data_IF_640038096449
#
_entry.id   IF_640038096449
#
_cell.length_a   1.000
_cell.length_b   1.000
_cell.length_c   1.000
_cell.angle_alpha   90.00
_cell.angle_beta   90.00
_cell.angle_gamma   90.00
#
_symmetry.space_group_name_H-M   'P 1'
#
loop_
_entity.id
_entity.type
_entity.pdbx_description
1 polymer ?
#
# COMPACT_ATOMS: atom_id res chain seq x y z
N UNK A 1 2.56 -9.36 -15.31
CA UNK A 1 3.33 -8.71 -14.57
C UNK A 1 3.78 -6.99 -15.01
N UNK A 2 3.72 -6.94 -14.09
CA UNK A 2 4.13 -4.86 -14.01
C UNK A 2 5.01 -5.01 -13.15
N UNK A 3 6.58 -4.78 -13.41
CA UNK A 3 7.29 -4.42 -12.69
C UNK A 3 7.89 -3.40 -12.45
N UNK A 4 8.80 -2.67 -11.18
CA UNK A 4 9.91 -1.43 -11.41
C UNK A 4 10.71 -1.75 -10.55
N UNK A 5 12.08 -1.70 -11.36
CA UNK A 5 13.25 -2.05 -10.19
C UNK A 5 14.35 -0.55 -10.29
N UNK A 6 13.32 0.48 -10.64
CA UNK A 6 14.26 2.08 -10.62
C UNK A 6 15.49 1.84 -11.22
N UNK A 7 15.89 0.89 -11.95
CA UNK A 7 17.63 0.87 -12.16
C UNK A 7 18.14 1.50 -13.56
N UNK A 8 16.66 2.43 -14.24
CA UNK A 8 16.80 3.05 -15.53
C UNK A 8 17.68 4.46 -14.33
N UNK A 9 17.26 4.99 -13.63
CA UNK A 9 18.07 5.68 -12.33
C UNK A 9 16.69 7.18 -12.55
N UNK A 10 15.46 6.87 -12.85
CA UNK A 10 14.32 7.44 -13.00
C UNK A 10 12.92 6.41 -13.52
N UNK A 11 11.74 7.62 -12.91
CA UNK A 11 10.56 6.96 -12.92
C UNK A 11 10.09 6.48 -14.85
N UNK A 12 10.19 5.41 -15.10
CA UNK A 12 9.58 5.13 -16.80
C UNK A 12 8.33 5.60 -16.36
N UNK A 13 8.41 6.73 -17.64
CA UNK A 13 6.81 7.68 -17.82
C UNK A 13 6.13 7.03 -19.03
N UNK A 14 6.39 5.89 -19.29
CA UNK A 14 6.04 4.66 -20.60
C UNK A 14 5.22 3.77 -19.67
N UNK A 15 5.50 3.30 -18.29
CA UNK A 15 4.50 2.71 -17.55
C UNK A 15 3.47 3.40 -16.55
N UNK A 16 4.70 4.52 -15.69
CA UNK A 16 3.78 5.36 -14.88
C UNK A 16 3.11 6.66 -14.87
N UNK A 17 2.29 7.11 -14.68
CA UNK A 17 1.56 8.80 -14.05
C UNK A 17 2.22 8.60 -13.05
N UNK A 18 3.22 10.06 -12.42
CA UNK A 18 3.48 10.53 -11.06
C UNK A 18 2.39 11.45 -10.96
N UNK A 19 1.87 10.85 -9.79
CA UNK A 19 0.95 12.16 -9.44
C UNK A 19 0.88 12.61 -7.66
N UNK A 20 1.06 13.82 -7.34
CA UNK A 20 1.60 13.84 -5.78
C UNK A 20 0.62 15.26 -5.71
N UNK A 21 0.78 15.41 -4.07
CA UNK A 21 0.21 16.46 -3.66
C UNK A 21 1.41 16.45 -2.25
N UNK A 22 1.87 17.87 -2.17
CA UNK A 22 2.70 18.52 -1.33
C UNK A 22 4.25 17.26 -1.06
N UNK A 23 4.20 16.39 -1.53
CA UNK A 23 4.82 15.37 -1.21
C UNK A 23 5.68 14.88 -2.22
N UNK A 24 6.76 13.69 -1.88
CA UNK A 24 7.79 13.39 -3.28
C UNK A 24 7.78 12.18 -3.69
N UNK A 25 7.97 11.21 -5.03
CA UNK A 25 8.19 10.27 -4.81
C UNK A 25 9.59 10.33 -6.33
N UNK A 26 10.95 10.04 -6.08
CA UNK A 26 11.84 10.27 -6.63
C UNK A 26 12.81 9.00 -6.49
N UNK A 27 13.67 8.85 -7.66
CA UNK A 27 14.74 7.63 -8.21
C UNK A 27 15.79 8.38 -7.42
N UNK A 28 16.51 7.34 -6.30
CA UNK A 28 17.77 7.61 -6.03
C UNK A 28 18.50 6.88 -5.81
N UNK A 29 19.62 7.23 -5.60
CA UNK A 29 21.14 6.40 -5.13
C UNK A 29 21.70 5.98 -4.05
N UNK A 30 21.03 6.44 -2.66
CA UNK A 30 22.00 7.13 -1.93
C UNK A 30 21.36 5.55 -0.92
N UNK A 31 20.06 4.47 -1.38
CA UNK A 31 19.79 3.10 -0.65
C UNK A 31 18.96 2.73 -1.54
N UNK A 32 19.65 1.37 -2.03
CA UNK A 32 18.89 0.20 -2.96
C UNK A 32 18.86 -0.67 -2.22
N UNK A 33 17.78 -2.38 -2.44
CA UNK A 33 17.96 -2.83 -1.77
C UNK A 33 18.66 -4.08 -2.89
N UNK A 34 18.82 -4.03 -4.34
CA UNK A 34 19.55 -4.24 -5.18
C UNK A 34 20.00 -3.31 -6.38
N UNK A 35 20.84 -3.69 -7.21
CA UNK A 35 21.37 -2.51 -7.79
C UNK A 35 21.92 -1.44 -7.66
N UNK A 36 21.87 -0.71 -8.23
CA UNK A 36 22.15 1.11 -8.05
C UNK A 36 21.39 2.02 -7.53
N UNK A 37 19.77 1.83 -7.47
CA UNK A 37 18.53 2.46 -7.23
C UNK A 37 17.34 2.30 -6.72
N UNK A 38 16.85 3.01 -6.43
CA UNK A 38 15.69 3.04 -5.69
C UNK A 38 14.91 3.76 -5.68
N UNK A 39 13.88 3.60 -5.72
CA UNK A 39 12.69 5.38 -5.60
C UNK A 39 12.34 5.58 -3.42
N UNK A 40 12.78 6.86 -3.28
CA UNK A 40 12.98 7.15 -2.02
C UNK A 40 11.36 8.11 -2.20
N UNK A 41 10.05 7.80 -1.79
CA UNK A 41 8.64 8.74 -0.80
C UNK A 41 9.36 9.35 0.40
N UNK A 42 9.36 10.67 0.40
CA UNK A 42 9.26 11.46 0.92
C UNK A 42 8.02 12.42 1.35
N UNK A 43 7.33 11.65 2.93
CA UNK A 43 6.31 12.87 3.10
C UNK A 43 6.99 14.30 4.17
N UNK A 44 5.90 15.02 4.12
CA UNK A 44 5.83 16.13 5.01
C UNK A 44 5.16 16.40 5.10
N UNK A 45 5.36 17.24 6.71
CA UNK A 45 4.15 16.91 8.03
C UNK A 45 3.39 18.53 6.93
N UNK A 46 1.90 18.36 7.74
CA UNK A 46 1.24 19.62 6.67
C UNK A 46 -0.12 19.50 7.86
N UNK A 47 -0.81 19.83 7.82
CA UNK A 47 -2.41 20.01 7.88
C UNK A 47 -2.99 19.40 6.82
N UNK A 48 -2.72 19.11 5.56
CA UNK A 48 -3.61 18.10 4.75
C UNK A 48 -2.87 17.50 4.40
N UNK A 49 -4.14 16.04 3.74
CA UNK A 49 -3.19 14.95 3.32
C UNK A 49 -1.72 14.89 2.14
N UNK A 50 -1.22 14.62 2.24
CA UNK A 50 0.34 14.04 1.57
C UNK A 50 0.21 13.25 1.06
N UNK A 51 0.35 13.24 -0.39
CA UNK A 51 0.93 11.58 -1.39
C UNK A 51 1.92 11.90 -2.72
N UNK A 52 2.12 11.12 -3.24
CA UNK A 52 2.52 10.92 -4.16
C UNK A 52 2.81 9.16 -4.87
N UNK A 53 2.13 9.02 -5.81
CA UNK A 53 2.05 7.71 -6.24
C UNK A 53 2.21 7.54 -7.83
N UNK A 54 2.69 6.58 -8.14
CA UNK A 54 3.00 6.41 -9.33
C UNK A 54 1.78 5.33 -9.67
N UNK A 55 0.43 5.59 -10.57
CA UNK A 55 -0.46 4.92 -11.36
C UNK A 55 0.07 4.76 -12.39
N UNK A 56 -0.72 3.51 -12.97
CA UNK A 56 0.03 2.18 -13.91
C UNK A 56 -0.82 2.83 -15.37
N UNK A 57 -0.11 3.27 -16.04
CA UNK A 57 -0.96 3.91 -17.33
C UNK A 57 -1.37 2.73 -18.57
N UNK A 58 -0.85 1.35 -18.11
CA UNK A 58 -1.61 0.26 -18.60
C UNK A 58 -1.41 -1.04 -17.83
N UNK A 59 -3.07 -1.71 -17.80
CA UNK A 59 -3.12 -2.32 -16.60
C UNK A 59 -3.08 -3.57 -17.73
N UNK A 60 -1.98 -4.74 -17.52
CA UNK A 60 -2.46 -5.84 -18.69
C UNK A 60 -3.58 -6.99 -18.04
N UNK A 61 -4.41 -7.63 -18.99
CA UNK A 61 -5.38 -7.95 -19.10
C UNK A 61 -5.17 -9.18 -18.23
N UNK A 62 -4.27 -9.43 -17.84
CA UNK A 62 -3.95 -10.16 -16.30
C UNK A 62 -4.33 -10.17 -15.14
N UNK A 63 -3.86 -8.67 -15.04
CA UNK A 63 -4.30 -8.14 -13.86
C UNK A 63 -5.36 -7.84 -13.81
N UNK A 64 -6.35 -7.47 -15.16
CA UNK A 64 -7.53 -6.86 -14.22
C UNK A 64 -8.86 -7.87 -14.25
N UNK A 65 -9.57 -7.70 -13.00
CA UNK A 65 -10.62 -8.46 -12.37
C UNK A 65 -10.09 -8.85 -11.04
N UNK A 66 -10.88 -9.86 -10.39
CA UNK A 66 -10.92 -10.15 -8.85
C UNK A 66 -10.42 -10.48 -8.17
N UNK A 67 -8.59 -10.46 -8.79
CA UNK A 67 -7.55 -11.17 -7.64
C UNK A 67 -6.06 -10.29 -8.62
N UNK A 68 -5.23 -9.66 -7.62
CA UNK A 68 -3.98 -9.23 -7.75
C UNK A 68 -3.22 -9.68 -6.73
N UNK A 69 -1.85 -9.84 -6.80
CA UNK A 69 -0.93 -10.00 -6.36
C UNK A 69 0.10 -8.73 -6.39
N UNK A 70 0.84 -8.31 -5.20
CA UNK A 70 2.10 -7.26 -5.10
C UNK A 70 3.00 -7.68 -4.17
N UNK A 71 4.51 -7.03 -4.93
CA UNK A 71 5.22 -7.61 -3.89
C UNK A 71 6.37 -6.26 -4.08
N UNK A 72 6.88 -5.75 -2.79
CA UNK A 72 8.06 -4.32 -2.91
C UNK A 72 8.47 -5.13 -2.05
N UNK A 73 9.98 -4.13 -2.19
CA UNK A 73 10.82 -4.23 -0.81
C UNK A 73 10.70 -2.99 -0.72
N UNK A 74 11.16 -2.99 0.76
CA UNK A 74 10.53 -1.75 1.83
C UNK A 74 11.52 -1.44 2.83
N UNK A 75 12.05 -0.27 2.86
CA UNK A 75 13.40 0.30 3.57
C UNK A 75 12.17 1.33 4.59
N UNK A 76 12.01 1.39 5.65
CA UNK A 76 11.62 2.31 6.46
C UNK A 76 12.89 3.08 7.38
N UNK A 77 12.81 4.19 7.71
CA UNK A 77 14.14 5.25 8.02
C UNK A 77 13.59 5.06 9.27
N UNK A 78 14.62 5.28 10.64
CA UNK A 78 14.13 5.06 12.36
C UNK A 78 13.86 6.14 12.91
N UNK A 79 13.71 6.93 12.39
CA UNK A 79 12.97 8.36 12.86
C UNK A 79 11.68 8.54 12.33
N UNK A 80 10.65 7.35 11.29
CA UNK A 80 9.84 7.25 11.40
C UNK A 80 9.51 7.06 12.96
N UNK A 81 9.50 7.05 14.01
CA UNK A 81 9.37 6.42 15.36
C UNK A 81 7.72 7.04 15.78
N UNK A 82 7.26 7.85 15.31
CA UNK A 82 5.92 8.44 16.21
C UNK A 82 4.74 7.81 14.64
N UNK A 83 3.70 7.97 15.27
CA UNK A 83 2.56 6.92 14.51
C UNK A 83 2.34 7.91 13.00
N UNK A 84 3.17 7.13 12.20
CA UNK A 84 2.70 7.31 10.98
C UNK A 84 2.51 6.51 10.35
N UNK A 85 1.40 6.65 9.57
CA UNK A 85 0.30 6.02 8.83
C UNK A 85 0.05 6.16 7.42
N UNK A 86 0.87 5.35 6.58
CA UNK A 86 1.08 5.76 5.37
C UNK A 86 0.74 4.12 4.11
N UNK A 87 -0.16 4.74 3.50
CA UNK A 87 -0.64 3.88 2.33
C UNK A 87 0.36 3.79 1.29
N UNK A 88 0.34 3.06 0.95
CA UNK A 88 1.66 2.37 0.09
C UNK A 88 1.60 1.94 -1.66
N UNK A 89 0.62 0.76 -1.31
CA UNK A 89 -0.13 0.12 -2.41
C UNK A 89 -1.64 -0.04 -2.67
N UNK A 90 -2.45 -0.01 -3.98
CA UNK A 90 -3.33 0.68 -4.22
C UNK A 90 -3.84 -0.52 -5.34
N UNK A 91 -5.49 -0.86 -5.04
CA UNK A 91 -6.02 -1.12 -6.37
C UNK A 91 -7.27 -1.14 -6.10
N UNK A 92 -7.88 -0.71 -7.59
CA UNK A 92 -9.06 -0.37 -7.37
C UNK A 92 -9.88 -0.08 -8.81
N UNK A 93 -10.63 0.82 -8.65
CA UNK A 93 -11.53 0.98 -10.14
C UNK A 93 -11.29 2.63 -10.76
N UNK A 94 -11.17 2.83 -11.72
CA UNK A 94 -10.45 4.52 -12.19
C UNK A 94 -12.55 4.88 -12.10
N UNK A 95 -12.37 6.13 -11.19
CA UNK A 95 -13.87 7.03 -11.29
C UNK A 95 -13.32 7.69 -11.46
N UNK A 96 -14.67 8.96 -10.94
CA UNK A 96 -15.03 10.24 -10.50
C UNK A 96 -14.84 10.10 -9.19
N UNK A 97 -13.43 9.93 -8.57
CA UNK A 97 -12.99 9.77 -6.99
C UNK A 97 -13.69 10.38 -6.10
N UNK A 98 -14.13 10.18 -4.96
CA UNK A 98 -14.34 11.35 -3.59
C UNK A 98 -13.30 12.03 -3.66
N UNK A 99 -13.53 13.55 -3.07
CA UNK A 99 -12.67 14.27 -2.44
C UNK A 99 -11.37 13.38 -1.26
N UNK A 100 -11.59 12.23 -0.61
CA UNK A 100 -11.15 11.88 0.00
C UNK A 100 -10.11 10.63 0.08
N UNK A 101 -9.81 10.32 -1.36
CA UNK A 101 -9.13 9.46 -1.75
C UNK A 101 -7.86 9.83 -2.71
N UNK A 102 -6.49 9.13 -3.16
CA UNK A 102 -5.85 9.83 -4.32
C UNK A 102 -6.31 9.52 -5.52
N UNK A 103 -6.28 10.54 -6.48
CA UNK A 103 -6.99 10.57 -7.83
C UNK A 103 -6.44 9.18 -8.55
N UNK A 104 -6.87 8.31 -9.56
CA UNK A 104 -7.54 8.64 -9.92
C UNK A 104 -8.76 7.41 -9.27
N UNK A 105 -8.59 6.86 -8.22
CA UNK A 105 -9.44 6.03 -7.07
C UNK A 105 -10.74 6.37 -7.29
N UNK A 106 -11.84 5.38 -7.88
CA UNK A 106 -13.36 5.52 -6.98
C UNK A 106 -13.77 4.89 -5.74
N UNK A 107 -13.04 3.37 -5.94
CA UNK A 107 -13.68 2.38 -5.33
C UNK A 107 -11.95 1.56 -4.94
N UNK A 108 -11.04 1.34 -3.31
CA UNK A 108 -9.92 0.74 -3.70
C UNK A 108 -10.09 0.03 -2.67
N UNK A 109 -8.47 -0.84 -2.52
CA UNK A 109 -7.90 -1.38 -1.33
C UNK A 109 -6.53 -1.04 -1.69
N UNK A 110 -5.89 -0.69 -0.59
CA UNK A 110 -4.83 -0.88 -0.13
C UNK A 110 -3.86 -1.35 0.86
N UNK A 111 -2.95 -1.40 0.95
CA UNK A 111 -1.88 -1.73 1.99
C UNK A 111 -1.56 -0.69 2.59
N UNK A 112 -1.07 -0.72 3.94
CA UNK A 112 -0.57 0.08 4.66
C UNK A 112 0.27 -0.49 5.97
N UNK A 113 1.55 0.93 5.73
CA UNK A 113 2.04 0.27 7.04
C UNK A 113 2.16 1.86 8.55
N UNK A 114 2.37 1.01 9.50
CA UNK A 114 2.15 1.92 10.13
C UNK A 114 3.14 1.47 11.35
N UNK A 115 3.66 2.74 11.88
CA UNK A 115 4.78 2.97 13.07
C UNK A 115 3.83 2.86 14.58
N UNK A 116 4.13 1.98 15.28
CA UNK A 116 3.78 2.02 16.99
C UNK A 116 4.57 1.19 17.62
N UNK A 117 5.61 2.27 18.34
CA UNK A 117 6.20 1.53 19.29
C UNK A 117 6.93 1.52 19.40
N UNK A 118 7.81 2.26 18.40
CA UNK A 118 9.33 1.78 17.45
C UNK A 118 9.11 0.76 16.40
N UNK A 119 8.11 -0.02 16.25
CA UNK A 119 8.19 -0.43 14.97
C UNK A 119 6.88 -0.67 14.30
N UNK A 120 7.38 -1.04 12.71
CA UNK A 120 6.79 -1.23 11.93
C UNK A 120 5.70 -2.31 11.52
N UNK A 121 4.47 -1.98 11.22
CA UNK A 121 3.14 -3.09 11.01
C UNK A 121 2.66 -3.00 9.90
N UNK A 122 2.62 -4.01 9.06
CA UNK A 122 2.09 -4.08 8.28
C UNK A 122 0.08 -3.97 8.39
N UNK A 123 -0.32 -3.29 7.72
CA UNK A 123 -1.75 -3.57 7.39
C UNK A 123 -2.33 -3.18 6.37
N UNK A 124 -3.90 -3.50 6.14
CA UNK A 124 -4.37 -2.73 5.07
C UNK A 124 -5.69 -2.33 5.20
N UNK A 125 -6.40 -1.49 4.24
CA UNK A 125 -7.73 -0.95 4.38
C UNK A 125 -8.38 -0.75 3.06
N UNK A 126 -9.71 -0.71 3.47
CA UNK A 126 -10.80 -0.50 2.65
C UNK A 126 -11.58 0.55 2.66
N UNK A 127 -11.55 1.09 1.45
CA UNK A 127 -12.13 2.39 1.06
C UNK A 127 -13.12 2.69 0.19
N UNK A 128 -14.48 2.28 0.01
CA UNK A 128 -16.00 3.10 -0.25
C UNK A 128 -16.08 3.99 -0.16
N UNK A 129 -15.84 4.67 -1.26
CA UNK A 129 -16.41 6.35 -1.34
C UNK A 129 -18.12 6.93 -1.41
N UNK A 130 -18.65 5.84 -1.09
CA UNK A 130 -20.31 5.84 -1.74
C UNK A 130 -21.17 4.67 -1.07
N UNK A 131 -21.42 5.14 -0.02
CA UNK A 131 -21.44 5.59 0.94
C UNK A 131 -19.88 5.64 1.94
N UNK A 132 -18.98 6.77 2.32
CA UNK A 132 -18.10 6.48 2.97
C UNK A 132 -18.10 5.28 3.97
N UNK A 133 -17.20 4.14 3.85
CA UNK A 133 -16.81 2.92 4.67
C UNK A 133 -15.37 2.80 4.60
N UNK A 134 -14.63 2.99 5.70
CA UNK A 134 -13.55 2.64 5.89
C UNK A 134 -13.07 1.54 7.01
N UNK A 135 -12.75 0.26 6.55
CA UNK A 135 -12.63 -0.69 7.17
C UNK A 135 -10.60 -0.88 7.21
N UNK A 136 -10.24 0.09 8.70
CA UNK A 136 -8.68 -0.37 8.58
C UNK A 136 -8.86 -2.01 9.55
N UNK A 137 -7.82 -2.51 9.03
CA UNK A 137 -6.81 -4.02 9.97
C UNK A 137 -5.46 -4.23 9.99
N UNK A 138 -5.18 -4.25 11.01
CA UNK A 138 -3.51 -4.30 11.11
C UNK A 138 -3.12 -6.06 11.27
N UNK A 139 -2.12 -6.32 10.69
CA UNK A 139 -1.69 -7.48 10.34
C UNK A 139 -0.23 -8.11 11.64
N UNK A 140 -0.69 -9.13 12.41
CA UNK A 140 0.79 -9.63 13.19
C UNK A 140 2.26 -9.14 12.40
N UNK A 141 2.25 -9.01 11.27
CA UNK A 141 3.31 -8.68 10.62
C UNK A 141 4.26 -7.30 10.83
N UNK A 142 5.31 -7.75 11.36
CA UNK A 142 6.18 -6.95 11.88
C UNK A 142 7.21 -6.60 11.11
N UNK A 143 8.04 -5.42 10.24
CA UNK A 143 9.36 -5.37 10.27
C UNK A 143 10.26 -4.34 10.34
N UNK A 144 11.29 -4.99 10.25
CA UNK A 144 12.39 -3.65 11.39
C UNK A 144 12.60 -2.41 10.68
N UNK A 145 12.85 -1.34 11.39
CA UNK A 145 13.08 0.25 10.94
C UNK A 145 15.06 -0.45 10.53
N UNK A 146 15.12 0.32 9.69
CA UNK A 146 16.77 0.67 9.16
C UNK A 146 17.46 -0.54 8.43
N UNK A 147 15.93 -1.00 7.92
CA UNK A 147 16.40 -2.72 7.31
C UNK A 147 15.24 -2.91 5.96
N UNK A 148 16.41 -3.24 4.84
CA UNK A 148 14.86 -3.47 3.34
C UNK A 148 14.35 -4.79 4.16
N UNK A 149 13.02 -4.88 3.84
CA UNK A 149 11.93 -6.05 4.36
C UNK A 149 10.99 -6.35 3.34
N UNK A 150 10.77 -7.25 2.55
CA UNK A 150 10.15 -7.97 1.45
C UNK A 150 8.30 -7.91 1.84
N UNK A 151 7.89 -7.28 1.16
CA UNK A 151 6.48 -6.75 2.07
C UNK A 151 6.10 -7.87 0.97
N UNK A 152 4.41 -8.22 0.98
CA UNK A 152 3.31 -8.97 -0.21
C UNK A 152 2.24 -8.73 0.29
N UNK A 153 1.14 -8.75 -0.96
CA UNK A 153 0.20 -8.62 -0.64
C UNK A 153 -0.75 -9.75 -1.95
N UNK A 154 -1.74 -9.70 -1.17
CA UNK A 154 -2.59 -10.60 -2.47
C UNK A 154 -4.48 -9.49 -2.35
N UNK A 155 -4.53 -8.96 -3.00
CA UNK A 155 -6.28 -8.47 -2.94
C UNK A 155 -7.08 -9.69 -3.76
N UNK A 156 -8.64 -9.75 -3.10
CA UNK A 156 -9.41 -11.14 -3.97
C UNK A 156 -10.87 -9.55 -3.51
N UNK A 157 -11.46 -9.42 -4.73
CA UNK A 157 -12.35 -8.97 -4.84
C UNK A 157 -13.74 -9.54 -4.46
N UNK A 158 -13.79 -11.13 -5.05
CA UNK A 158 -14.59 -12.18 -4.68
C UNK A 158 -13.81 -13.75 -4.57
N UNK A 159 -13.90 -14.12 -3.22
CA UNK A 159 -14.82 -13.73 -2.35
C UNK A 159 -13.66 -12.42 -1.69
N UNK A 160 -14.12 -11.42 -1.13
CA UNK A 160 -13.66 -10.47 -0.38
C UNK A 160 -12.41 -10.44 0.59
N UNK A 161 -11.03 -10.76 0.25
CA UNK A 161 -10.53 -10.71 0.71
C UNK A 161 -8.88 -10.20 0.65
N UNK A 162 -8.35 -9.99 1.72
CA UNK A 162 -6.68 -9.61 1.61
C UNK A 162 -5.98 -10.47 2.69
N UNK A 163 -4.60 -11.41 2.06
CA UNK A 163 -3.58 -12.07 2.11
C UNK A 163 -2.53 -10.93 2.35
N UNK A 164 -1.42 -11.33 3.58
CA UNK A 164 -0.05 -10.25 3.67
C UNK A 164 0.89 -11.29 4.52
N UNK A 165 1.88 -10.93 3.43
CA UNK A 165 3.45 -11.73 4.02
C UNK A 165 4.52 -10.40 4.14
N UNK A 166 5.33 -10.87 5.06
CA UNK A 166 6.51 -10.13 5.95
C UNK A 166 7.72 -10.87 5.25
N UNK A 167 8.62 -11.12 4.92
CA UNK A 167 9.88 -11.51 4.61
C UNK A 167 9.52 -13.42 3.83
N UNK A 168 8.11 -13.29 2.97
CA UNK A 168 8.12 -14.62 2.77
C UNK A 168 7.43 -15.47 3.91
N UNK A 169 6.90 -15.08 5.06
CA UNK A 169 6.01 -15.73 6.09
C UNK A 169 4.41 -14.26 6.13
N UNK A 170 3.76 -15.40 5.93
CA UNK A 170 2.15 -14.82 6.11
C UNK A 170 1.95 -14.58 7.08
N UNK A 171 1.84 -12.65 7.52
CA UNK A 171 1.19 -12.21 8.50
C UNK A 171 -0.03 -12.18 8.64
N UNK A 172 -0.76 -12.06 7.47
CA UNK A 172 -2.12 -12.16 8.04
C UNK A 172 -3.39 -12.59 6.46
N UNK A 173 -4.23 -13.20 7.13
CA UNK A 173 -5.61 -13.02 6.07
C UNK A 173 -6.98 -12.28 6.81
N UNK A 174 -7.39 -11.50 6.13
CA UNK A 174 -8.05 -10.77 6.68
C UNK A 174 -9.40 -11.12 5.41
N UNK A 175 -10.75 -11.66 5.78
CA UNK A 175 -11.70 -11.32 4.90
C UNK A 175 -13.21 -11.42 5.97
N UNK A 176 -14.69 -11.38 5.64
CA UNK A 176 -15.42 -11.17 6.70
C UNK A 176 -15.75 -12.04 7.84
N UNK A 177 -14.79 -13.60 7.91
CA UNK A 177 -15.36 -14.62 8.82
C UNK A 177 -14.56 -14.33 10.37
N UNK A 178 -13.29 -13.78 10.12
CA UNK A 178 -12.44 -13.15 10.74
C UNK A 178 -11.54 -11.94 11.42
N UNK A 179 -12.06 -11.37 11.38
CA UNK A 179 -11.37 -9.89 11.29
C UNK A 179 -11.33 -9.68 13.06
N UNK A 180 -10.51 -10.10 12.90
CA UNK A 180 -9.93 -10.04 14.38
C UNK A 180 -8.78 -8.43 14.32
N UNK A 181 -9.36 -7.65 15.22
CA UNK A 181 -8.39 -6.56 15.28
C UNK A 181 -7.57 -7.03 16.36
N UNK A 182 -6.03 -7.76 15.79
CA UNK A 182 -5.11 -7.71 16.45
C UNK A 182 -4.17 -6.00 16.65
N UNK A 183 -4.92 -5.01 17.08
CA UNK A 183 -4.21 -3.85 17.21
C UNK A 183 -3.90 -4.00 18.63
N UNK A 184 -1.97 -3.67 19.13
CA UNK A 184 -1.88 -2.63 20.26
C UNK A 184 -2.42 -1.64 20.13
N UNK A 185 -3.51 -1.03 19.20
CA UNK A 185 -3.88 0.21 19.82
C UNK A 185 -5.08 0.64 20.67
N UNK A 186 -5.73 1.28 20.94
CA UNK A 186 -7.09 1.34 21.45
C UNK A 186 -7.96 0.72 21.18
N UNK A 187 -8.83 0.15 21.78
CA UNK A 187 -9.93 -0.54 21.33
C UNK A 187 -10.52 0.38 20.00
N UNK A 188 -11.37 -0.17 19.07
CA UNK A 188 -11.91 -0.24 17.94
C UNK A 188 -12.72 1.10 18.83
N UNK A 189 -12.76 2.20 18.01
CA UNK A 189 -13.93 2.97 18.43
C UNK A 189 -15.23 2.80 18.00
N UNK A 190 -16.28 2.72 18.68
CA UNK A 190 -17.20 2.26 18.65
C UNK A 190 -18.00 2.68 16.97
N UNK A 191 -17.77 2.58 15.84
CA UNK A 191 -18.19 2.89 14.87
C UNK A 191 -17.27 2.58 13.76
N UNK A 192 -16.21 1.81 13.63
CA UNK A 192 -15.40 0.96 13.23
C UNK A 192 -16.52 -0.22 12.36
N UNK A 193 -16.84 0.10 11.44
CA UNK A 193 -17.29 -0.91 10.37
C UNK A 193 -16.70 -2.22 10.60
N UNK A 194 -17.36 -3.12 10.58
CA UNK A 194 -16.60 -4.73 10.59
C UNK A 194 -16.70 -5.00 9.34
N UNK A 195 -15.49 -5.52 8.76
CA UNK A 195 -15.55 -6.04 7.38
C UNK A 195 -16.61 -6.95 7.67
N UNK A 196 -17.75 -7.01 6.93
CA UNK A 196 -18.86 -7.66 7.16
C UNK A 196 -18.99 -8.69 5.77
N UNK A 197 -18.13 -8.52 4.57
CA UNK A 197 -18.06 -8.86 3.56
C UNK A 197 -19.79 -8.88 2.57
N UNK A 198 -19.88 -7.50 2.53
CA UNK A 198 -21.27 -7.48 1.89
C UNK A 198 -20.86 -7.31 0.20
N UNK A 199 -21.98 -7.72 -0.46
CA UNK A 199 -21.47 -7.30 -1.97
C UNK A 199 -21.58 -5.78 -2.07
N UNK A 200 -22.00 -4.80 -0.98
CA UNK A 200 -21.55 -3.35 -1.70
C UNK A 200 -20.19 -2.87 -1.26
N UNK A 201 -19.06 -3.77 -0.68
CA UNK A 201 -17.80 -3.67 -0.37
C UNK A 201 -17.27 -4.51 -1.48
N UNK A 202 -17.70 -5.38 -2.86
CA UNK A 202 -16.99 -5.29 -3.68
C UNK A 202 -16.63 -4.55 -4.74
N UNK A 203 -15.19 -4.29 -5.05
CA UNK A 203 -14.73 -3.49 -6.05
C UNK A 203 -15.75 -3.36 -7.48
N UNK A 204 -16.09 -5.15 -7.77
CA UNK A 204 -16.07 -5.59 -9.12
C UNK A 204 -15.41 -5.85 -9.95
N UNK A 205 -13.97 -6.51 -9.24
CA UNK A 205 -12.82 -5.98 -10.51
C UNK A 205 -11.99 -4.75 -9.87
N UNK A 206 -10.58 -5.26 -10.24
CA UNK A 206 -9.32 -4.04 -10.41
C UNK A 206 -9.13 -3.76 -11.96
N UNK A 207 -9.01 -2.59 -12.11
CA UNK A 207 -8.64 -1.95 -13.77
C UNK A 207 -7.29 -1.12 -12.93
N UNK A 208 -7.08 -0.33 -11.95
CA UNK A 208 -6.16 0.41 -11.85
C UNK A 208 -5.61 0.15 -10.60
N UNK A 209 -4.02 0.48 -10.81
CA UNK A 209 -3.06 0.37 -9.71
C UNK A 209 -2.48 1.42 -9.46
N UNK A 210 -1.94 1.52 -8.19
CA UNK A 210 -0.56 2.93 -7.92
C UNK A 210 -0.28 2.35 -6.76
N UNK A 211 0.72 2.61 -6.62
CA UNK A 211 1.92 2.66 -5.89
C UNK A 211 2.96 3.79 -5.19
N UNK A 212 3.32 4.14 -4.10
CA UNK A 212 4.01 5.43 -3.67
C UNK A 212 3.46 5.72 -2.23
N UNK A 213 2.86 6.69 -2.02
CA UNK A 213 2.50 6.51 0.01
C UNK A 213 1.36 8.04 -0.65
N UNK A 214 0.45 7.61 0.70
CA UNK A 214 -0.62 8.53 0.96
C UNK A 214 -0.61 8.65 2.53
N UNK A 215 -0.48 9.69 2.88
CA UNK A 215 -0.52 10.00 4.30
C UNK A 215 -1.79 10.58 4.86
N UNK A 216 -2.99 10.64 5.48
CA UNK A 216 -4.00 10.91 5.50
C UNK A 216 -3.69 12.36 6.79
N UNK A 217 -2.94 12.04 7.95
CA UNK A 217 -2.37 12.67 8.62
C UNK A 217 -1.09 13.28 9.38
N UNK A 218 -0.95 13.81 8.10
CA UNK A 218 0.58 14.16 8.23
C UNK A 218 1.23 14.76 9.18
N UNK A 219 1.98 14.63 10.50
CA UNK A 219 2.06 14.42 11.75
C UNK A 219 3.59 14.66 11.58
N UNK A 220 4.87 14.74 10.80
CA UNK A 220 5.82 14.47 10.57
C UNK A 220 6.36 14.51 9.04
N UNK A 221 7.72 14.69 8.87
CA UNK A 221 8.36 14.40 7.73
C UNK A 221 8.88 12.85 8.06
N UNK A 222 9.00 11.81 6.51
CA UNK A 222 9.13 10.82 6.70
C UNK A 222 9.85 10.42 5.48
N UNK A 223 10.62 9.77 5.76
CA UNK A 223 11.88 8.82 4.20
C UNK A 223 11.07 6.99 3.89
N UNK A 224 10.69 7.20 3.37
CA UNK A 224 10.62 5.15 2.64
C UNK A 224 11.12 5.32 1.80
N UNK A 225 12.10 4.00 1.23
CA UNK A 225 12.43 3.31 0.18
C UNK A 225 11.77 2.15 -0.46
N UNK A 226 11.75 2.34 -1.35
CA UNK A 226 10.98 1.12 -2.04
C UNK A 226 12.01 0.70 -3.36
N UNK A 227 12.18 -0.45 -3.35
CA UNK A 227 13.02 -0.87 -4.49
C UNK A 227 12.12 -2.58 -5.09
N UNK A 228 12.46 -3.10 -6.30
CA UNK A 228 11.41 -4.20 -6.72
C UNK A 228 9.94 -4.94 -6.85
N UNK A 229 9.58 -3.27 -7.07
CA UNK A 229 7.93 -3.58 -7.37
C UNK A 229 7.89 -4.62 -8.33
N UNK A 230 6.57 -5.49 -7.56
CA UNK A 230 6.23 -6.22 -8.86
C UNK A 230 4.67 -6.53 -8.74
N UNK A 231 3.77 -6.31 -9.68
CA UNK A 231 2.24 -6.72 -9.26
C UNK A 231 2.19 -8.04 -10.66
N UNK A 232 1.51 -8.75 -10.11
CA UNK A 232 1.15 -10.25 -10.88
C UNK A 232 -0.60 -10.42 -10.51
N UNK A 233 -0.48 -11.31 -11.26
CA UNK A 233 -1.63 -12.68 -11.65
C UNK A 233 -1.54 -13.92 -10.64
N UNK A 234 -0.17 -13.70 -10.30
CA UNK A 234 0.19 -15.30 -9.07
C UNK A 234 1.21 -14.40 -8.20
N UNK A 235 1.29 -15.02 -6.91
CA UNK A 235 2.51 -14.53 -5.88
C UNK A 235 3.74 -14.69 -6.43
N UNK A 236 4.36 -14.01 -6.28
CA UNK A 236 6.01 -14.06 -6.91
C UNK A 236 6.72 -14.20 -5.75
N UNK A 237 6.80 -14.27 -4.72
CA UNK A 237 6.93 -14.39 -3.48
C UNK A 237 8.54 -13.43 -3.46
N UNK A 238 9.20 -13.20 -1.87
CA UNK A 238 10.25 -12.68 -1.68
C UNK A 238 11.82 -13.32 -2.52
N UNK A 239 12.63 -12.30 -2.81
CA UNK A 239 14.18 -12.84 -3.26
C UNK A 239 14.37 -13.59 -2.42
N UNK A 240 15.60 -14.52 -2.73
CA UNK A 240 16.51 -14.94 -1.39
C UNK A 240 17.01 -14.02 -1.04
N UNK A 241 17.73 -14.38 0.62
CA UNK A 241 18.55 -13.23 1.23
C UNK A 241 19.54 -13.95 0.31
#
# INVERSE_FOLDING_TARGET
MVCEDFESGAIDSNKWDLVAKAGTLVVQSERAAHGKFAARAHGQAGPSDDWALLVAKTVPPALKGATTFGRVLMYAAADATASIHVQFAFAGHTGTGSAEGPAPFAKLRYMEVASYGGRWQLGFDLLDLSPLVEEVSYSKGRFATDAWSCLEWHFEDSPDRVTSWVDGVQASTFDNTNVAYASPGPTPSAGGALWDGKSSDLIGGFDTFGFGFHDWHPQRQFDIYYDDLVLDAKRVGCPAK
#
